data_IF_343401375730
#
_entry.id   IF_343401375730
#
_cell.length_a   1.000
_cell.length_b   1.000
_cell.length_c   1.000
_cell.angle_alpha   90.00
_cell.angle_beta   90.00
_cell.angle_gamma   90.00
#
_symmetry.space_group_name_H-M   'P 1'
#
loop_
_entity.id
_entity.type
_entity.pdbx_description
1 polymer ?
#
# COMPACT_ATOMS: atom_id res chain seq x y z
N UNK A 1 24.73 -11.70 24.65
CA UNK A 1 23.21 -11.74 25.51
C UNK A 1 22.58 -11.10 24.08
N UNK A 2 21.60 -11.64 23.70
CA UNK A 2 20.43 -11.44 23.10
C UNK A 2 19.75 -10.91 23.86
N UNK A 3 18.97 -9.53 23.70
CA UNK A 3 18.43 -8.87 25.12
C UNK A 3 16.31 -9.60 24.20
N UNK A 4 16.08 -9.50 25.10
CA UNK A 4 14.64 -10.40 25.07
C UNK A 4 13.73 -8.44 23.72
N UNK A 5 14.10 -7.58 24.23
CA UNK A 5 14.13 -6.27 22.87
C UNK A 5 13.98 -6.67 21.62
N UNK A 6 15.76 -7.61 21.22
CA UNK A 6 15.98 -7.79 19.94
C UNK A 6 14.71 -9.01 19.34
N UNK A 7 13.91 -9.65 20.01
CA UNK A 7 13.27 -10.63 19.86
C UNK A 7 11.63 -10.21 19.25
N UNK A 8 11.41 -9.12 20.30
CA UNK A 8 10.12 -8.29 20.01
C UNK A 8 10.37 -7.58 19.03
N UNK A 9 11.00 -6.58 18.61
CA UNK A 9 11.31 -5.82 17.35
C UNK A 9 11.03 -6.52 16.26
N UNK A 10 11.89 -7.99 16.28
CA UNK A 10 12.11 -8.58 14.95
C UNK A 10 10.14 -9.12 14.18
N UNK A 11 9.54 -9.62 15.50
CA UNK A 11 8.37 -10.10 14.88
C UNK A 11 7.43 -8.51 14.63
N UNK A 12 7.88 -7.31 15.41
CA UNK A 12 6.77 -6.15 14.76
C UNK A 12 7.30 -6.16 13.31
N UNK A 13 8.62 -5.81 13.39
CA UNK A 13 9.16 -5.71 11.81
C UNK A 13 8.62 -6.24 10.60
N UNK A 14 8.41 -8.06 11.13
CA UNK A 14 8.04 -9.00 10.03
C UNK A 14 6.13 -8.97 9.98
N UNK A 15 5.87 -8.90 10.72
CA UNK A 15 4.36 -8.44 11.10
C UNK A 15 3.80 -7.47 10.05
N UNK A 16 4.67 -5.91 10.33
CA UNK A 16 4.55 -4.79 9.50
C UNK A 16 5.11 -4.74 8.25
N UNK A 17 5.58 -5.52 7.93
CA UNK A 17 5.88 -6.33 6.43
C UNK A 17 4.92 -7.00 5.82
N UNK A 18 4.20 -7.54 6.44
CA UNK A 18 3.30 -8.77 6.03
C UNK A 18 1.80 -7.76 6.20
N UNK A 19 2.08 -6.69 6.41
CA UNK A 19 0.29 -5.73 6.47
C UNK A 19 -0.20 -5.26 5.27
N UNK A 20 1.00 -4.71 4.34
CA UNK A 20 0.37 -4.31 2.79
C UNK A 20 -0.01 -5.31 1.82
N UNK A 21 0.50 -6.83 2.28
CA UNK A 21 0.63 -8.00 1.83
C UNK A 21 -1.30 -8.46 2.06
N UNK A 22 -1.11 -8.26 3.17
CA UNK A 22 -2.65 -8.59 3.77
C UNK A 22 -3.71 -7.42 3.31
N UNK A 23 -3.41 -6.65 3.44
CA UNK A 23 -4.68 -5.46 2.47
C UNK A 23 -4.82 -6.07 1.24
N UNK A 24 -3.76 -5.92 0.54
CA UNK A 24 -3.65 -6.57 -0.92
C UNK A 24 -4.82 -7.48 -0.98
N UNK A 25 -4.26 -8.46 -0.22
CA UNK A 25 -5.48 -10.07 -0.26
C UNK A 25 -6.71 -9.23 0.19
N UNK A 26 -6.91 -8.85 1.27
CA UNK A 26 -8.27 -8.31 1.47
C UNK A 26 -9.41 -8.03 0.31
N UNK A 27 -8.68 -6.89 0.18
CA UNK A 27 -8.73 -5.78 -1.73
C UNK A 27 -9.94 -6.72 -1.98
N UNK A 28 -8.57 -7.65 -2.82
CA UNK A 28 -8.91 -9.20 -3.33
C UNK A 28 -10.42 -9.58 -3.66
N UNK A 29 -10.07 -9.79 -1.79
CA UNK A 29 -10.79 -11.14 -1.99
C UNK A 29 -12.83 -10.46 -1.64
N UNK A 30 -12.54 -9.12 -0.85
CA UNK A 30 -14.09 -8.22 -0.76
C UNK A 30 -14.56 -8.09 -2.36
N UNK A 31 -13.79 -7.49 -3.18
CA UNK A 31 -13.85 -7.02 -4.52
C UNK A 31 -14.91 -8.61 -5.29
N UNK A 32 -13.87 -9.38 -5.29
CA UNK A 32 -14.33 -10.75 -5.98
C UNK A 32 -16.10 -11.61 -4.83
N UNK A 33 -16.13 -11.22 -3.80
CA UNK A 33 -17.15 -11.76 -2.84
C UNK A 33 -18.51 -10.39 -3.34
N UNK A 34 -18.16 -9.22 -2.99
CA UNK A 34 -19.43 -8.49 -3.79
C UNK A 34 -19.66 -7.51 -4.47
N UNK A 35 -18.71 -7.40 -5.20
CA UNK A 35 -18.51 -6.66 -6.58
C UNK A 35 -18.22 -7.19 -8.09
N UNK A 36 -17.79 -8.66 -7.85
CA UNK A 36 -17.47 -9.04 -9.43
C UNK A 36 -17.91 -8.45 -10.33
N UNK A 37 -18.99 -8.86 -10.60
CA UNK A 37 -19.43 -8.19 -11.87
C UNK A 37 -19.48 -6.72 -12.68
N UNK A 38 -19.09 -5.56 -11.83
CA UNK A 38 -19.51 -4.28 -11.80
C UNK A 38 -17.43 -3.99 -11.87
N UNK A 39 -16.83 -4.77 -10.94
CA UNK A 39 -15.35 -4.98 -11.06
C UNK A 39 -14.48 -5.77 -12.57
N UNK A 40 -15.43 -6.27 -13.51
CA UNK A 40 -14.83 -7.28 -14.56
C UNK A 40 -15.60 -5.94 -16.10
N UNK A 41 -16.41 -5.55 -15.63
CA UNK A 41 -16.97 -4.20 -16.47
C UNK A 41 -16.05 -3.42 -16.29
N UNK A 42 -15.48 -2.52 -15.32
CA UNK A 42 -14.44 -1.69 -15.03
C UNK A 42 -13.22 -2.40 -15.83
N UNK A 43 -12.80 -3.28 -15.35
CA UNK A 43 -11.42 -4.04 -16.08
C UNK A 43 -11.65 -4.34 -17.63
N UNK A 44 -12.58 -4.15 -17.83
CA UNK A 44 -12.76 -4.90 -19.52
C UNK A 44 -12.96 -3.19 -20.07
N UNK A 45 -13.41 -2.44 -19.69
CA UNK A 45 -13.73 -1.01 -20.10
C UNK A 45 -12.52 -0.14 -21.22
N UNK A 46 -11.61 -0.83 -20.98
CA UNK A 46 -10.67 -0.15 -22.20
C UNK A 46 -10.22 -1.38 -23.04
N UNK A 47 -10.22 -2.89 -22.99
CA UNK A 47 -9.51 -3.91 -23.46
C UNK A 47 -10.64 -5.01 -24.48
N UNK A 48 -10.13 -5.40 -25.27
CA UNK A 48 -11.24 -6.57 -25.94
C UNK A 48 -10.69 -7.72 -25.61
N UNK A 49 -10.01 -8.46 -24.71
CA UNK A 49 -9.38 -9.54 -24.11
C UNK A 49 -9.67 -9.57 -23.01
N UNK A 50 -10.35 -10.70 -22.49
CA UNK A 50 -11.13 -11.07 -21.24
C UNK A 50 -9.95 -11.49 -19.96
N UNK A 51 -9.00 -10.65 -19.34
CA UNK A 51 -8.81 -11.53 -17.80
C UNK A 51 -9.40 -11.93 -17.31
N UNK A 52 -9.65 -13.39 -16.56
CA UNK A 52 -10.27 -14.22 -15.89
C UNK A 52 -10.10 -13.32 -14.10
N UNK A 53 -9.13 -12.17 -14.21
CA UNK A 53 -8.87 -11.77 -12.97
C UNK A 53 -8.79 -10.33 -12.74
N UNK A 54 -9.95 -9.28 -11.84
CA UNK A 54 -9.25 -8.20 -11.78
C UNK A 54 -8.22 -7.45 -11.70
N UNK A 55 -7.57 -6.44 -12.20
CA UNK A 55 -5.71 -6.55 -11.85
C UNK A 55 -6.22 -5.77 -10.64
N UNK A 56 -4.93 -5.70 -9.38
CA UNK A 56 -4.83 -5.67 -8.22
C UNK A 56 -5.44 -3.75 -8.24
N UNK A 57 -5.23 -3.16 -9.22
CA UNK A 57 -5.07 -1.80 -9.00
C UNK A 57 -6.55 -0.86 -8.74
N UNK A 58 -7.35 -2.22 -10.28
CA UNK A 58 -8.52 -1.94 -10.27
C UNK A 58 -10.04 -2.47 -8.71
N UNK A 59 -9.24 -3.38 -8.20
CA UNK A 59 -9.28 -3.83 -7.34
C UNK A 59 -9.51 -2.89 -5.98
N UNK A 60 -8.65 -2.10 -6.00
CA UNK A 60 -8.22 -1.61 -5.02
C UNK A 60 -8.47 0.45 -5.41
N UNK A 61 -8.65 1.01 -6.37
CA UNK A 61 -8.32 1.89 -6.57
C UNK A 61 -9.82 2.62 -6.74
N UNK A 62 -11.06 1.97 -7.03
CA UNK A 62 -11.86 3.01 -7.42
C UNK A 62 -13.41 2.80 -5.97
N UNK A 63 -13.31 1.22 -5.21
CA UNK A 63 -14.27 1.17 -4.23
C UNK A 63 -14.25 1.54 -3.10
N UNK A 64 -14.90 2.24 -2.48
CA UNK A 64 -15.06 1.99 -0.78
C UNK A 64 -16.01 0.81 0.02
N UNK A 65 -14.98 0.34 0.94
CA UNK A 65 -14.56 0.57 1.81
C UNK A 65 -12.98 0.32 1.81
N UNK A 66 -12.78 -0.34 0.62
CA UNK A 66 -11.37 -1.48 0.17
C UNK A 66 -10.39 0.14 0.42
N UNK A 67 -10.50 0.78 -0.33
CA UNK A 67 -9.28 1.86 -1.14
C UNK A 67 -9.22 2.69 0.42
N UNK A 68 -9.89 2.68 1.56
CA UNK A 68 -9.57 3.05 2.83
C UNK A 68 -8.61 2.06 3.89
N UNK A 69 -9.19 0.93 3.66
CA UNK A 69 -8.27 -0.04 4.00
C UNK A 69 -7.19 -0.34 3.33
N UNK A 70 -6.39 -0.18 2.39
CA UNK A 70 -5.48 0.37 1.43
C UNK A 70 -4.60 1.13 1.90
N UNK A 71 -5.20 2.35 2.34
CA UNK A 71 -4.15 3.60 2.49
C UNK A 71 -3.97 3.45 4.03
N UNK A 72 -4.68 3.11 4.91
CA UNK A 72 -4.55 3.16 6.68
C UNK A 72 -3.77 1.63 6.35
N UNK A 73 -3.38 1.15 6.01
CA UNK A 73 -2.33 0.01 6.11
C UNK A 73 -0.87 0.82 5.20
N UNK A 74 -0.96 1.75 4.42
CA UNK A 74 0.13 1.92 3.78
C UNK A 74 0.54 3.35 4.50
N UNK A 75 -0.18 3.67 5.37
CA UNK A 75 0.04 5.46 6.22
C UNK A 75 1.18 4.44 7.47
N UNK A 76 0.68 3.24 7.69
CA UNK A 76 0.99 2.47 9.13
C UNK A 76 2.02 1.99 8.26
N UNK A 77 2.53 1.58 7.37
CA UNK A 77 3.92 1.27 6.90
C UNK A 77 4.82 1.81 6.30
N UNK A 78 4.90 2.94 6.03
CA UNK A 78 5.46 3.93 5.52
C UNK A 78 6.33 4.33 6.53
N UNK A 79 5.88 4.91 7.85
CA UNK A 79 6.58 5.14 9.35
C UNK A 79 7.82 4.30 9.38
N UNK A 80 6.99 2.97 9.72
CA UNK A 80 8.37 1.79 9.70
C UNK A 80 8.88 1.22 9.20
N UNK A 81 9.05 1.50 7.58
CA UNK A 81 10.21 1.65 6.51
C UNK A 81 11.21 2.54 6.87
N UNK A 82 10.71 4.02 7.16
CA UNK A 82 12.01 4.77 7.14
C UNK A 82 12.41 4.16 8.61
N UNK A 83 12.01 3.76 9.83
CA UNK A 83 12.69 3.01 10.48
C UNK A 83 14.03 2.22 10.74
N UNK A 84 13.06 1.22 9.55
CA UNK A 84 13.91 0.11 9.49
C UNK A 84 15.25 0.58 8.37
N UNK A 85 15.36 1.54 7.40
CA UNK A 85 16.27 2.40 7.06
C UNK A 85 17.32 3.08 7.51
N UNK A 86 17.10 3.49 9.10
CA UNK A 86 17.84 4.13 9.83
C UNK A 86 18.31 3.23 10.30
N UNK A 87 17.91 2.24 11.14
CA UNK A 87 18.16 1.25 11.82
C UNK A 87 19.58 0.38 11.52
N UNK A 88 19.48 0.11 9.82
CA UNK A 88 20.20 -0.87 9.43
C UNK A 88 21.81 -0.80 9.27
N UNK A 89 22.06 0.78 9.39
CA UNK A 89 23.22 0.67 9.33
C UNK A 89 24.55 0.72 10.68
N UNK A 90 23.53 0.91 11.50
CA UNK A 90 23.90 0.08 12.98
C UNK A 90 23.89 -1.08 13.44
N UNK A 91 23.59 -2.07 12.66
CA UNK A 91 23.64 -3.25 13.05
C UNK A 91 24.41 -4.45 11.84
N UNK A 92 24.47 -3.31 10.64
CA UNK A 92 25.55 -3.92 9.47
C UNK A 92 26.76 -3.91 9.56
N UNK A 93 27.52 -4.53 9.58
CA UNK A 93 29.23 -4.41 9.34
C UNK A 93 29.62 -3.09 7.63
N UNK A 94 30.63 -2.45 7.90
CA UNK A 94 30.66 -1.68 6.71
C UNK A 94 31.18 -3.23 5.63
N UNK A 95 30.98 -2.53 3.91
CA UNK A 95 30.95 -3.04 3.13
C UNK A 95 30.09 -2.91 1.50
N UNK A 96 30.68 -3.23 0.60
CA UNK A 96 29.91 -2.55 -0.57
C UNK A 96 28.49 -3.28 -0.48
N UNK A 97 27.99 -4.53 0.00
CA UNK A 97 26.70 -4.96 0.10
C UNK A 97 25.64 -4.36 0.75
N UNK A 98 26.32 -3.84 1.71
CA UNK A 98 26.10 -2.38 2.86
C UNK A 98 25.48 -1.69 1.96
N UNK A 99 26.41 -0.78 1.60
CA UNK A 99 25.81 0.30 0.69
C UNK A 99 24.73 0.29 -0.44
N UNK A 100 24.81 -1.05 -1.31
CA UNK A 100 23.99 -1.60 -1.88
C UNK A 100 22.91 -1.94 -1.31
N UNK A 101 22.09 -2.70 -0.12
CA UNK A 101 21.58 -2.89 0.10
C UNK A 101 20.67 -1.50 0.95
N UNK A 102 21.28 -0.19 1.46
CA UNK A 102 20.99 0.71 2.05
C UNK A 102 20.18 1.50 0.98
N UNK A 103 21.27 1.26 -0.36
CA UNK A 103 20.71 2.25 -1.66
C UNK A 103 18.84 1.79 -1.93
N UNK A 104 19.15 0.04 -1.73
CA UNK A 104 17.68 -0.45 -2.15
C UNK A 104 16.80 0.12 -0.80
N UNK A 105 17.08 -0.09 0.06
CA UNK A 105 15.92 0.19 1.30
C UNK A 105 15.55 1.92 1.21
N UNK A 106 16.60 2.66 0.60
CA UNK A 106 16.14 3.92 1.08
C UNK A 106 15.37 4.05 -0.25
N UNK A 107 16.15 3.29 -1.51
CA UNK A 107 14.55 3.92 -2.55
C UNK A 107 13.66 2.87 -2.50
N UNK A 108 13.23 2.13 -1.60
CA UNK A 108 11.87 1.32 -1.09
C UNK A 108 10.73 1.91 -0.10
N UNK A 109 12.12 3.14 0.82
CA UNK A 109 11.11 3.66 1.54
C UNK A 109 10.67 4.98 0.87
N UNK A 110 11.06 5.68 -0.32
CA UNK A 110 11.01 6.64 -1.34
C UNK A 110 9.69 6.08 -2.11
N UNK A 111 9.93 5.09 -2.56
CA UNK A 111 8.59 4.43 -3.50
C UNK A 111 6.89 4.30 -2.39
N UNK A 112 7.38 3.66 -1.41
CA UNK A 112 6.02 3.55 -0.46
C UNK A 112 5.87 4.92 -0.40
N UNK A 113 6.45 5.86 0.27
CA UNK A 113 6.24 7.45 0.18
C UNK A 113 5.37 7.98 -0.69
N UNK A 114 6.14 8.34 -2.04
CA UNK A 114 5.40 8.48 -3.43
C UNK A 114 3.69 7.76 -3.37
N UNK A 115 3.97 6.64 -3.56
CA UNK A 115 2.73 6.11 -3.42
C UNK A 115 1.71 6.31 -2.09
N UNK A 116 1.89 6.85 -1.29
CA UNK A 116 1.42 7.26 0.14
C UNK A 116 0.66 8.69 -0.54
N UNK A 117 1.54 9.41 -0.85
CA UNK A 117 1.43 10.63 -1.43
C UNK A 117 0.04 10.74 -2.68
N UNK A 118 0.85 10.04 -3.30
CA UNK A 118 -0.15 10.34 -4.51
C UNK A 118 -1.57 9.34 -4.42
N UNK A 119 -1.29 8.31 -3.36
CA UNK A 119 -3.04 8.32 -3.43
C UNK A 119 -3.96 9.25 -2.65
N UNK A 120 -3.31 9.75 -1.25
CA UNK A 120 -3.69 11.09 -0.83
C UNK A 120 -4.08 12.26 -1.51
N UNK A 121 -3.52 12.65 -2.03
CA UNK A 121 -3.60 13.99 -3.15
C UNK A 121 -4.40 13.49 -4.06
N UNK A 122 -5.05 11.84 -5.11
CA UNK A 122 -6.21 11.54 -5.80
C UNK A 122 -7.19 11.63 -4.85
N UNK A 123 -7.44 11.26 -3.26
CA UNK A 123 -8.59 11.10 -2.50
C UNK A 123 -8.80 12.70 -2.53
N UNK A 124 -8.25 13.48 -1.96
CA UNK A 124 -8.53 14.89 -1.62
C UNK A 124 -8.87 15.60 -2.98
N UNK A 125 -8.59 14.84 -4.24
CA UNK A 125 -9.50 15.92 -5.29
C UNK A 125 -10.44 15.13 -5.30
N UNK A 126 -10.78 13.70 -5.38
CA UNK A 126 -12.62 13.13 -5.88
C UNK A 126 -13.42 13.68 -4.13
N UNK A 127 -12.52 13.98 -3.19
CA UNK A 127 -13.59 14.55 -2.25
C UNK A 127 -14.21 15.91 -2.66
N UNK A 128 -12.85 16.44 -3.40
CA UNK A 128 -13.36 17.63 -3.66
C UNK A 128 -14.77 17.86 -4.96
N UNK A 129 -14.53 16.87 -5.49
CA UNK A 129 -15.67 16.59 -6.68
C UNK A 129 -17.11 16.13 -6.42
N UNK A 130 -16.67 15.11 -5.15
CA UNK A 130 -17.67 14.60 -4.54
C UNK A 130 -18.26 15.52 -3.67
N UNK A 131 -18.05 16.84 -2.91
CA UNK A 131 -18.50 17.90 -2.25
C UNK A 131 -19.20 18.39 -3.27
N UNK A 132 -18.54 19.44 -4.54
CA UNK A 132 -19.00 20.38 -5.59
C UNK A 132 -20.10 19.59 -6.10
N UNK A 133 -20.21 18.20 -6.68
CA UNK A 133 -21.47 17.17 -7.01
C UNK A 133 -22.61 17.56 -5.94
N UNK A 134 -22.65 17.31 -5.11
CA UNK A 134 -23.42 17.14 -3.65
C UNK A 134 -24.13 18.95 -3.03
N UNK A 135 -23.11 19.92 -2.87
CA UNK A 135 -23.50 21.07 -2.56
C UNK A 135 -24.34 22.20 -4.58
N UNK A 136 -24.07 21.61 -5.28
CA UNK A 136 -24.35 22.38 -6.38
C UNK A 136 -25.62 21.34 -7.33
N UNK A 137 -25.96 20.81 -6.35
CA UNK A 137 -27.78 20.18 -7.03
C UNK A 137 -28.89 21.40 -6.24
N UNK A 138 -29.33 22.03 -7.58
CA UNK A 138 -30.32 23.20 -6.57
C UNK A 138 -31.56 21.85 -6.49
#
# INVERSE_FOLDING_TARGET
MANSFDFHLRWVIIAMAYLPVASCFFCIIWTVLTKSSLVYAAAMADCPESSSFPTVSVSIGPWEPQRLVWISAMLIHAPMRICVTVLYPTVWPLGKLRTSLMFALICEALATLLVCVFHVQSIAGECEDFYLKTFTMP
#
